data_IF_261423642481
#
_entry.id   IF_261423642481
#
_cell.length_a   1.000
_cell.length_b   1.000
_cell.length_c   1.000
_cell.angle_alpha   90.00
_cell.angle_beta   90.00
_cell.angle_gamma   90.00
#
_symmetry.space_group_name_H-M   'P 1'
#
loop_
_entity.id
_entity.type
_entity.pdbx_description
1 polymer ?
#
# COMPACT_ATOMS: atom_id res chain seq x y z
N UNK A 1 26.07 -5.79 -14.31
CA UNK A 1 25.10 -5.49 -15.20
C UNK A 1 26.71 -4.46 -16.26
N UNK A 2 26.89 -5.71 -17.18
CA UNK A 2 28.14 -6.11 -18.10
C UNK A 2 26.96 -6.15 -19.36
N UNK A 3 26.45 -5.06 -19.90
CA UNK A 3 25.50 -4.48 -21.16
C UNK A 3 25.41 -3.14 -21.28
N UNK A 4 25.28 -2.81 -22.92
CA UNK A 4 24.75 -1.91 -23.68
C UNK A 4 23.54 -0.88 -23.91
N UNK A 5 22.54 -2.50 -23.42
CA UNK A 5 21.30 -1.78 -23.32
C UNK A 5 20.71 -0.45 -22.77
N UNK A 6 19.73 0.24 -23.65
CA UNK A 6 19.07 1.42 -23.01
C UNK A 6 18.63 1.52 -21.76
N UNK A 7 17.77 1.00 -21.39
CA UNK A 7 17.69 0.44 -20.04
C UNK A 7 18.04 -0.96 -19.38
N UNK A 8 18.15 -0.83 -17.82
CA UNK A 8 18.91 -1.99 -17.51
C UNK A 8 18.38 -2.03 -15.82
N UNK A 9 17.70 -3.09 -15.58
CA UNK A 9 17.16 -3.32 -14.24
C UNK A 9 18.06 -4.54 -13.25
N UNK A 10 18.48 -3.72 -12.31
CA UNK A 10 19.31 -5.17 -11.39
C UNK A 10 18.38 -4.92 -10.34
N UNK A 11 17.72 -6.12 -10.31
CA UNK A 11 16.84 -6.85 -9.09
C UNK A 11 17.95 -8.44 -8.21
N UNK A 12 16.82 -8.05 -7.00
CA UNK A 12 17.77 -9.00 -6.02
C UNK A 12 17.32 -8.70 -4.52
N UNK A 13 17.42 -10.21 -3.66
CA UNK A 13 17.05 -9.35 -2.18
C UNK A 13 17.83 -8.54 -1.54
N UNK A 14 17.20 -8.27 -0.38
CA UNK A 14 17.73 -6.85 0.64
C UNK A 14 19.38 -7.07 0.82
N UNK A 15 19.98 -5.93 1.05
CA UNK A 15 21.73 -6.16 1.29
C UNK A 15 22.35 -7.09 0.23
N UNK A 16 22.12 -7.13 -1.03
CA UNK A 16 23.20 -7.48 -2.26
C UNK A 16 23.95 -6.74 -2.85
N UNK A 17 23.95 -5.69 -2.48
CA UNK A 17 24.63 -4.93 -2.87
C UNK A 17 24.15 -3.81 -3.91
N UNK A 18 22.93 -4.33 -5.00
CA UNK A 18 22.45 -3.56 -6.02
C UNK A 18 22.52 -1.90 -5.63
N UNK A 19 22.49 -1.36 -5.16
CA UNK A 19 22.70 0.21 -4.77
C UNK A 19 24.02 0.45 -5.10
N UNK A 20 25.14 0.06 -4.16
CA UNK A 20 26.36 0.37 -4.40
C UNK A 20 26.88 -0.26 -5.51
N UNK A 21 26.33 -1.17 -6.51
CA UNK A 21 26.42 -1.65 -7.91
C UNK A 21 25.97 -0.17 -8.69
N UNK A 22 25.04 0.36 -8.57
CA UNK A 22 24.43 1.65 -8.78
C UNK A 22 25.46 2.73 -8.82
N UNK A 23 25.98 2.88 -7.59
CA UNK A 23 26.93 4.13 -7.43
C UNK A 23 28.25 4.11 -9.02
N UNK A 24 28.41 3.11 -8.54
CA UNK A 24 29.72 2.59 -9.28
C UNK A 24 29.55 2.56 -10.98
N UNK A 25 28.26 2.47 -11.13
CA UNK A 25 28.06 2.21 -12.66
C UNK A 25 27.89 3.73 -13.36
N UNK A 26 28.20 4.39 -12.24
CA UNK A 26 27.59 5.99 -12.99
C UNK A 26 29.20 6.56 -13.20
N UNK A 27 29.98 6.41 -12.02
CA UNK A 27 31.38 6.46 -12.84
C UNK A 27 31.81 5.29 -13.80
N UNK A 28 32.09 4.08 -13.83
CA UNK A 28 31.84 3.67 -15.14
C UNK A 28 31.73 4.13 -16.64
N UNK A 29 30.30 4.54 -16.09
CA UNK A 29 29.52 5.52 -17.39
C UNK A 29 30.35 6.74 -17.77
N UNK A 30 30.77 7.62 -16.91
CA UNK A 30 31.09 8.83 -16.94
C UNK A 30 32.56 8.56 -17.68
N UNK A 31 33.34 6.83 -16.98
CA UNK A 31 34.66 6.72 -17.37
C UNK A 31 34.95 6.77 -18.94
N UNK A 32 33.91 5.87 -19.65
CA UNK A 32 34.17 5.30 -20.97
C UNK A 32 33.05 6.23 -21.73
N UNK A 33 33.12 7.55 -21.03
CA UNK A 33 33.20 8.77 -22.59
C UNK A 33 33.84 9.46 -23.37
N UNK A 34 33.50 10.00 -24.50
CA UNK A 34 34.48 10.31 -25.24
C UNK A 34 35.02 11.46 -24.45
N UNK A 35 36.50 11.85 -24.59
CA UNK A 35 36.66 13.35 -23.70
C UNK A 35 36.79 13.94 -25.23
N UNK A 36 36.40 15.50 -23.99
CA UNK A 36 36.06 16.61 -25.61
C UNK A 36 37.28 17.01 -25.72
N UNK A 37 37.38 17.93 -26.90
CA UNK A 37 38.79 18.71 -27.88
C UNK A 37 39.58 19.12 -26.69
N UNK A 38 39.29 19.33 -25.48
CA UNK A 38 40.29 19.94 -24.07
C UNK A 38 40.54 18.56 -23.71
N UNK A 39 40.08 17.36 -23.75
CA UNK A 39 40.84 16.27 -23.45
C UNK A 39 40.14 16.07 -22.00
N UNK A 40 38.67 16.55 -21.95
CA UNK A 40 38.01 16.41 -20.46
C UNK A 40 36.71 15.07 -20.70
N UNK A 41 36.32 14.17 -19.96
CA UNK A 41 35.30 13.02 -20.22
C UNK A 41 34.08 13.82 -19.72
N UNK A 42 33.04 14.49 -20.39
CA UNK A 42 31.87 15.13 -19.08
C UNK A 42 30.44 14.43 -19.44
N UNK A 43 30.03 14.61 -18.52
CA UNK A 43 28.75 13.61 -18.38
C UNK A 43 27.71 14.26 -17.37
N UNK A 44 26.55 13.87 -17.15
CA UNK A 44 25.50 14.23 -15.88
C UNK A 44 24.70 13.61 -16.44
N UNK A 45 24.68 13.13 -15.03
CA UNK A 45 23.73 11.63 -14.43
C UNK A 45 22.56 12.59 -13.42
N UNK A 46 21.50 11.94 -13.28
CA UNK A 46 20.14 12.17 -12.64
C UNK A 46 19.59 10.77 -11.82
N UNK A 47 20.25 10.84 -10.71
CA UNK A 47 19.87 10.08 -9.57
C UNK A 47 18.28 10.38 -8.79
N UNK A 48 17.19 9.08 -9.32
CA UNK A 48 15.56 9.22 -9.20
C UNK A 48 15.54 8.71 -7.80
N UNK A 49 14.88 9.01 -6.61
CA UNK A 49 13.70 8.04 -5.75
C UNK A 49 12.78 8.54 -5.66
N UNK A 50 11.65 8.15 -4.88
CA UNK A 50 10.59 8.66 -4.90
C UNK A 50 10.38 10.02 -4.14
N UNK A 51 10.69 9.83 -2.92
CA UNK A 51 10.16 10.66 -1.81
C UNK A 51 11.80 10.95 -1.38
N UNK A 52 11.86 12.51 -1.21
CA UNK A 52 13.01 13.67 -0.64
C UNK A 52 13.35 12.75 0.85
N UNK A 53 12.55 12.63 1.62
CA UNK A 53 13.21 11.49 2.74
C UNK A 53 13.90 10.19 2.39
N UNK A 54 13.56 9.63 2.19
CA UNK A 54 14.24 8.50 1.19
C UNK A 54 15.80 8.55 0.49
N UNK A 55 15.65 9.77 -0.61
CA UNK A 55 16.91 9.76 -0.99
C UNK A 55 17.67 10.45 -0.18
N UNK A 56 17.68 11.45 0.83
CA UNK A 56 18.51 12.20 1.77
C UNK A 56 18.79 10.85 2.42
N UNK A 57 18.13 10.16 3.66
CA UNK A 57 18.67 9.29 4.39
C UNK A 57 18.95 8.04 4.02
N UNK A 58 19.28 7.44 2.96
CA UNK A 58 20.00 6.12 2.13
C UNK A 58 20.51 6.24 1.02
N UNK A 59 19.98 7.03 -0.29
CA UNK A 59 20.52 7.20 -1.72
C UNK A 59 21.74 8.00 -1.38
N UNK A 60 21.78 8.89 -1.13
CA UNK A 60 22.82 9.99 -1.08
C UNK A 60 23.91 9.70 0.36
N UNK A 61 23.50 9.01 1.29
CA UNK A 61 24.32 8.85 2.28
C UNK A 61 25.21 7.85 1.08
N UNK A 62 24.44 6.77 0.89
CA UNK A 62 25.34 5.38 -0.04
C UNK A 62 26.09 6.19 -0.79
N UNK A 63 26.19 7.24 -1.64
CA UNK A 63 26.89 7.85 -2.85
C UNK A 63 28.11 8.43 -1.79
N UNK A 64 27.57 9.17 -0.77
CA UNK A 64 28.86 9.62 -0.61
C UNK A 64 29.58 8.89 0.61
N UNK A 65 29.17 8.11 1.01
CA UNK A 65 30.30 7.02 1.23
C UNK A 65 31.36 6.20 0.64
N UNK A 66 30.81 6.18 -0.78
CA UNK A 66 31.43 5.26 -1.38
C UNK A 66 32.47 6.78 -2.11
N UNK A 67 31.82 7.94 -2.45
CA UNK A 67 32.42 8.81 -3.20
C UNK A 67 32.77 10.28 -2.42
N UNK A 68 33.43 9.88 -0.82
CA UNK A 68 33.26 11.13 -0.12
C UNK A 68 33.63 12.91 -0.60
N UNK A 69 33.36 13.72 -0.05
CA UNK A 69 33.40 14.95 -0.60
C UNK A 69 34.91 15.18 -0.14
N UNK A 70 35.72 16.17 -1.23
CA UNK A 70 37.30 16.43 -1.17
C UNK A 70 37.95 15.67 -1.59
N UNK A 71 37.52 14.53 -1.35
CA UNK A 71 38.66 13.47 -2.08
C UNK A 71 38.16 13.03 -4.06
N UNK A 72 36.81 12.69 -3.94
CA UNK A 72 36.29 12.33 -5.45
C UNK A 72 35.94 13.60 -5.76
N UNK A 73 35.17 14.62 -5.36
CA UNK A 73 34.54 15.87 -5.83
C UNK A 73 33.62 16.31 -4.88
N UNK A 74 32.69 17.42 -4.98
CA UNK A 74 32.06 18.22 -3.76
C UNK A 74 30.55 18.06 -3.96
N UNK A 75 30.39 17.91 -2.71
CA UNK A 75 28.73 17.92 -2.90
C UNK A 75 28.44 19.07 -2.39
N UNK A 76 27.22 19.64 -3.22
CA UNK A 76 26.56 21.01 -2.89
C UNK A 76 25.35 20.46 -2.07
N UNK A 77 24.70 20.95 -1.01
CA UNK A 77 23.87 20.80 -0.06
C UNK A 77 22.18 20.95 -0.85
N UNK A 78 22.75 22.24 -0.83
CA UNK A 78 21.05 23.23 -1.56
C UNK A 78 20.33 22.22 -2.82
N UNK A 79 21.37 22.52 -3.74
CA UNK A 79 20.65 22.00 -4.83
C UNK A 79 20.94 20.15 -4.80
N UNK A 80 21.28 19.53 -3.80
CA UNK A 80 21.55 18.00 -3.94
C UNK A 80 22.31 17.65 -5.26
N UNK A 81 23.25 18.30 -5.37
CA UNK A 81 24.21 17.97 -6.88
C UNK A 81 25.81 17.66 -6.04
N UNK A 82 25.91 16.52 -6.82
CA UNK A 82 27.45 15.87 -6.97
C UNK A 82 28.59 16.18 -7.65
N UNK A 83 29.49 17.41 -7.49
CA UNK A 83 30.24 17.16 -8.77
C UNK A 83 31.61 16.24 -8.66
N UNK A 84 31.76 15.63 -9.43
CA UNK A 84 32.87 14.25 -9.45
C UNK A 84 33.73 14.94 -10.51
N UNK A 85 34.71 14.58 -9.78
CA UNK A 85 36.16 14.81 -10.80
C UNK A 85 37.44 14.27 -10.02
N UNK A 86 37.99 13.20 -11.47
CA UNK A 86 38.87 12.37 -10.91
C UNK A 86 39.61 12.16 -11.84
N UNK A 87 41.06 12.74 -12.68
CA UNK A 87 41.69 12.97 -13.94
C UNK A 87 41.11 13.66 -14.60
N UNK A 88 40.82 13.32 -15.70
CA UNK A 88 40.01 13.27 -17.00
C UNK A 88 38.46 13.49 -16.98
N UNK A 89 37.92 12.50 -16.11
CA UNK A 89 36.38 12.66 -15.48
C UNK A 89 35.65 13.48 -15.13
N UNK A 90 34.77 14.45 -15.18
CA UNK A 90 34.24 15.04 -14.55
C UNK A 90 32.60 15.09 -15.01
N UNK A 91 32.04 15.04 -13.78
CA UNK A 91 30.36 14.03 -13.57
C UNK A 91 29.48 15.09 -12.81
N UNK A 92 28.58 15.42 -13.52
CA UNK A 92 27.17 16.25 -12.32
C UNK A 92 26.48 15.33 -12.41
N UNK A 93 26.14 14.90 -10.93
CA UNK A 93 25.17 14.08 -10.21
C UNK A 93 24.13 14.56 -10.17
N UNK A 94 23.47 14.61 -10.36
CA UNK A 94 21.64 15.16 -9.97
C UNK A 94 21.03 14.49 -8.96
N UNK A 95 20.73 14.76 -7.37
CA UNK A 95 19.76 13.71 -6.87
C UNK A 95 18.25 14.48 -6.84
N UNK A 96 17.42 13.64 -7.06
CA UNK A 96 16.16 14.08 -7.66
C UNK A 96 15.19 13.10 -6.77
N UNK A 97 14.05 13.91 -6.21
CA UNK A 97 12.92 13.46 -5.61
C UNK A 97 11.89 13.44 -6.71
N UNK A 98 11.49 12.21 -7.15
CA UNK A 98 10.04 12.61 -7.97
C UNK A 98 9.46 11.30 -7.63
N UNK A 99 7.58 11.76 -7.32
CA UNK A 99 6.91 11.21 -6.63
C UNK A 99 5.13 11.31 -7.27
N UNK A 100 5.42 12.40 -8.02
CA UNK A 100 4.03 12.63 -8.88
C UNK A 100 4.06 13.35 -10.20
N UNK A 101 3.22 13.59 -10.62
CA UNK A 101 3.51 14.30 -12.47
C UNK A 101 3.17 15.56 -12.39
N UNK A 102 3.69 16.43 -11.38
CA UNK A 102 4.22 17.36 -11.30
C UNK A 102 5.20 18.10 -11.55
N UNK A 103 6.24 16.74 -10.52
CA UNK A 103 7.57 16.64 -10.89
C UNK A 103 8.17 16.34 -12.29
N UNK A 104 7.32 15.74 -13.03
CA UNK A 104 7.94 15.97 -14.80
C UNK A 104 7.43 16.81 -15.04
N UNK A 105 7.28 18.20 -15.05
CA UNK A 105 7.28 19.56 -15.17
C UNK A 105 8.62 19.92 -15.33
N UNK A 106 9.23 19.88 -13.94
CA UNK A 106 10.91 19.76 -13.52
C UNK A 106 11.76 19.02 -14.29
N UNK A 107 11.38 17.73 -15.09
CA UNK A 107 12.43 17.24 -15.61
C UNK A 107 12.88 17.66 -16.88
N UNK A 108 11.84 18.58 -17.53
CA UNK A 108 11.68 19.01 -19.02
C UNK A 108 12.83 19.88 -19.57
N UNK A 109 13.45 20.31 -18.73
CA UNK A 109 14.60 21.18 -18.55
C UNK A 109 16.05 20.60 -18.70
N UNK A 110 15.91 19.71 -17.99
CA UNK A 110 17.33 18.94 -17.87
C UNK A 110 17.74 18.27 -19.36
N UNK A 111 19.09 18.42 -19.30
CA UNK A 111 19.62 17.34 -20.41
C UNK A 111 20.92 16.79 -19.76
N UNK A 112 20.74 15.56 -19.98
CA UNK A 112 21.38 13.95 -19.54
C UNK A 112 22.48 13.59 -19.86
N UNK A 113 23.37 12.77 -19.41
CA UNK A 113 23.82 11.78 -20.26
C UNK A 113 23.09 10.48 -19.92
N UNK A 114 23.21 10.47 -18.51
CA UNK A 114 21.99 8.96 -18.16
C UNK A 114 21.41 9.13 -16.96
N UNK A 115 20.54 8.03 -16.39
CA UNK A 115 19.50 8.23 -15.77
C UNK A 115 19.76 7.21 -14.36
N UNK A 116 19.97 7.01 -13.22
CA UNK A 116 19.70 5.71 -12.04
C UNK A 116 18.42 6.17 -11.43
N UNK A 117 17.49 5.25 -11.85
CA UNK A 117 16.30 5.10 -10.43
C UNK A 117 16.44 3.71 -9.54
N UNK A 118 16.78 4.45 -7.69
CA UNK A 118 16.96 3.97 -7.38
C UNK A 118 15.75 3.41 -6.20
N UNK A 119 15.88 2.09 -6.23
CA UNK A 119 14.25 1.19 -6.16
C UNK A 119 13.17 1.76 -6.90
N UNK A 120 13.90 1.22 -8.09
CA UNK A 120 12.58 1.70 -9.46
C UNK A 120 11.71 0.87 -9.12
N UNK A 121 10.92 0.32 -8.63
CA UNK A 121 9.73 -0.20 -8.19
C UNK A 121 8.80 0.52 -7.87
N UNK A 122 9.27 1.39 -6.96
CA UNK A 122 8.11 2.54 -6.02
C UNK A 122 8.06 3.96 -7.52
N UNK A 123 8.90 3.73 -8.29
CA UNK A 123 9.07 5.24 -9.35
C UNK A 123 7.83 4.91 -10.43
N UNK A 124 7.32 5.98 -10.52
CA UNK A 124 5.90 6.49 -11.65
C UNK A 124 6.63 6.35 -12.41
N UNK A 125 5.84 4.97 -13.80
CA UNK A 125 6.18 4.90 -15.57
C UNK A 125 5.93 5.92 -15.58
N UNK A 126 5.53 7.12 -16.02
CA UNK A 126 5.43 8.60 -16.26
C UNK A 126 6.60 9.13 -16.32
N UNK A 127 7.66 9.06 -15.03
CA UNK A 127 8.73 9.42 -14.32
C UNK A 127 9.76 8.80 -15.49
N UNK A 128 9.78 7.63 -15.89
CA UNK A 128 10.75 6.92 -16.76
C UNK A 128 10.33 7.69 -18.10
N UNK A 129 9.11 7.45 -18.46
CA UNK A 129 9.11 7.88 -19.93
C UNK A 129 9.27 9.01 -19.96
N UNK A 130 9.27 10.34 -19.07
CA UNK A 130 9.52 11.84 -19.29
C UNK A 130 11.25 11.63 -19.15
N UNK A 131 11.88 10.60 -18.41
CA UNK A 131 13.43 10.46 -18.61
C UNK A 131 13.80 9.67 -19.95
N UNK A 132 13.73 9.13 -20.01
CA UNK A 132 14.26 8.61 -21.72
C UNK A 132 13.73 9.47 -22.87
N UNK A 133 13.50 10.75 -22.78
CA UNK A 133 13.31 12.17 -23.38
C UNK A 133 14.37 12.91 -23.29
N UNK A 134 15.17 12.66 -21.66
CA UNK A 134 15.90 13.57 -21.03
C UNK A 134 17.72 13.23 -21.43
N UNK A 135 17.96 11.93 -21.69
CA UNK A 135 18.63 11.26 -21.68
C UNK A 135 19.58 11.41 -23.01
N UNK A 136 20.76 11.45 -23.10
CA UNK A 136 21.28 11.53 -24.45
C UNK A 136 21.56 12.98 -25.17
N UNK A 137 21.08 14.10 -24.67
CA UNK A 137 21.20 15.26 -24.25
C UNK A 137 22.73 16.17 -23.74
N UNK A 138 23.34 15.56 -23.24
CA UNK A 138 25.13 16.02 -22.59
C UNK A 138 25.93 14.95 -22.29
N UNK A 139 27.15 15.52 -22.48
CA UNK A 139 27.48 16.74 -23.27
C UNK A 139 26.46 16.99 -24.51
N UNK A 140 26.59 18.45 -25.03
CA UNK A 140 26.04 18.87 -26.38
C UNK A 140 27.44 18.16 -27.82
N UNK A 141 26.00 18.30 -28.85
CA UNK A 141 26.56 17.76 -30.26
C UNK A 141 28.15 18.72 -30.55
N UNK A 142 28.22 19.99 -29.86
CA UNK A 142 29.25 20.96 -30.22
C UNK A 142 30.59 20.16 -29.34
N UNK A 143 30.07 19.90 -28.05
CA UNK A 143 31.26 19.44 -27.44
C UNK A 143 31.50 17.82 -27.47
N UNK A 144 31.22 16.90 -28.88
CA UNK A 144 31.34 16.21 -29.07
C UNK A 144 30.08 15.10 -28.68
N UNK A 145 29.17 15.19 -28.34
CA UNK A 145 28.23 14.30 -27.82
C UNK A 145 28.37 13.33 -26.43
N UNK A 146 27.25 12.79 -26.26
CA UNK A 146 27.58 11.48 -25.33
C UNK A 146 28.19 10.15 -26.40
N UNK A 147 28.90 9.47 -26.19
CA UNK A 147 29.02 8.56 -26.42
C UNK A 147 28.65 7.04 -26.34
N UNK A 148 27.91 7.35 -25.30
CA UNK A 148 26.91 6.25 -24.46
C UNK A 148 25.82 6.70 -23.80
N UNK A 149 24.33 6.78 -23.49
CA UNK A 149 23.53 7.12 -23.00
C UNK A 149 22.58 6.10 -22.73
N UNK A 150 21.69 6.28 -21.55
CA UNK A 150 21.05 5.15 -20.77
C UNK A 150 20.13 5.35 -19.54
N UNK A 151 19.63 4.13 -19.16
CA UNK A 151 19.04 4.14 -17.75
C UNK A 151 18.89 3.19 -17.02
N UNK A 152 19.28 2.87 -15.96
CA UNK A 152 19.50 1.74 -15.08
C UNK A 152 18.15 1.80 -13.44
N UNK A 153 18.24 0.89 -13.54
CA UNK A 153 17.39 0.74 -11.84
C UNK A 153 17.91 -0.20 -11.32
N UNK A 154 17.89 0.04 -9.81
CA UNK A 154 18.33 -1.28 -8.94
C UNK A 154 17.15 -1.33 -8.22
N UNK A 155 16.40 -2.62 -7.10
CA UNK A 155 15.23 -2.67 -7.00
C UNK A 155 15.02 -4.25 -6.35
N UNK A 156 14.13 -4.26 -5.31
CA UNK A 156 13.97 -5.27 -4.90
C UNK A 156 12.63 -5.69 -6.16
N UNK A 157 12.41 -7.05 -6.03
CA UNK A 157 10.94 -7.62 -6.87
C UNK A 157 9.76 -6.66 -6.84
N UNK A 158 9.89 -5.94 -7.89
CA UNK A 158 7.81 -5.34 -7.58
C UNK A 158 7.04 -7.10 -7.21
N UNK A 159 5.88 -6.43 -7.21
CA UNK A 159 4.88 -7.25 -7.53
C UNK A 159 4.44 -7.77 -8.49
N UNK A 160 3.47 -8.83 -9.30
CA UNK A 160 3.87 -9.48 -10.09
C UNK A 160 2.17 -8.54 -11.44
N UNK A 161 1.69 -8.01 -10.28
CA UNK A 161 0.72 -7.11 -11.05
C UNK A 161 1.25 -5.22 -11.11
N UNK A 162 2.01 -5.07 -11.46
CA UNK A 162 2.45 -3.96 -11.66
C UNK A 162 3.52 -4.07 -12.84
N UNK A 163 3.29 -2.23 -13.43
CA UNK A 163 3.87 -2.50 -14.85
C UNK A 163 5.16 -2.47 -14.75
N UNK A 164 6.35 -2.16 -13.65
CA UNK A 164 7.73 -3.04 -13.79
C UNK A 164 7.94 -4.17 -13.96
N UNK A 165 6.56 -5.59 -13.17
CA UNK A 165 6.75 -6.57 -13.61
C UNK A 165 6.75 -6.66 -14.99
N UNK A 166 5.52 -6.23 -15.58
CA UNK A 166 5.65 -6.66 -17.17
C UNK A 166 6.39 -6.18 -18.34
N UNK A 167 6.88 -4.93 -17.71
CA UNK A 167 8.41 -4.34 -18.25
C UNK A 167 9.69 -5.18 -18.51
N UNK A 168 9.75 -5.96 -16.86
CA UNK A 168 10.85 -7.09 -16.22
C UNK A 168 10.73 -7.98 -16.88
N UNK A 169 9.42 -8.73 -17.58
CA UNK A 169 9.55 -10.27 -18.18
C UNK A 169 9.35 -10.12 -19.21
N UNK A 170 9.31 -8.96 -20.50
CA UNK A 170 8.79 -8.26 -21.48
C UNK A 170 7.50 -8.89 -21.82
N UNK A 171 6.16 -8.78 -20.98
CA UNK A 171 5.03 -9.18 -21.04
C UNK A 171 4.08 -8.11 -21.59
N UNK A 172 3.17 -8.27 -22.27
CA UNK A 172 2.34 -7.40 -22.47
C UNK A 172 1.06 -7.28 -20.98
N UNK A 173 0.90 -6.27 -20.97
CA UNK A 173 0.17 -6.26 -19.56
C UNK A 173 -1.70 -6.61 -19.90
N UNK A 174 -1.93 -6.88 -21.22
CA UNK A 174 -3.47 -7.02 -21.49
C UNK A 174 -3.69 -8.32 -21.24
N UNK A 175 -2.68 -9.23 -22.35
CA UNK A 175 -2.69 -10.52 -22.46
C UNK A 175 -1.65 -11.64 -21.42
N UNK A 176 -0.57 -10.86 -20.86
CA UNK A 176 0.48 -11.48 -20.12
C UNK A 176 1.05 -12.67 -21.53
N UNK A 177 1.38 -12.11 -22.12
CA UNK A 177 1.84 -13.28 -23.89
C UNK A 177 3.06 -12.33 -23.37
N UNK A 178 4.27 -13.10 -23.87
CA UNK A 178 5.82 -12.49 -23.82
C UNK A 178 5.67 -12.25 -25.40
N UNK A 179 5.94 -11.16 -25.47
CA UNK A 179 6.40 -10.67 -27.20
C UNK A 179 7.08 -9.33 -27.60
N UNK A 180 6.65 -8.42 -26.47
CA UNK A 180 7.20 -7.04 -26.26
C UNK A 180 9.22 -7.35 -26.03
N UNK A 181 9.59 -7.21 -27.16
CA UNK A 181 11.12 -6.88 -27.01
C UNK A 181 10.81 -5.43 -27.06
N UNK A 182 11.15 -5.02 -25.76
CA UNK A 182 11.32 -3.55 -25.18
C UNK A 182 12.68 -2.92 -24.95
N UNK A 183 13.94 -3.93 -25.42
CA UNK A 183 15.25 -3.65 -25.34
C UNK A 183 15.61 -3.11 -24.01
N UNK A 184 14.96 -3.86 -23.17
CA UNK A 184 15.16 -3.57 -21.54
C UNK A 184 16.58 -5.20 -21.66
N UNK A 185 17.63 -4.76 -20.65
CA UNK A 185 18.36 -6.41 -20.18
C UNK A 185 17.85 -6.52 -18.39
N UNK A 186 17.31 -7.70 -17.65
CA UNK A 186 17.06 -7.39 -16.29
C UNK A 186 18.19 -8.47 -15.52
N UNK A 187 18.76 -8.35 -14.76
CA UNK A 187 20.16 -8.65 -14.36
C UNK A 187 19.09 -9.05 -12.59
N UNK A 188 18.85 -10.67 -12.91
CA UNK A 188 18.34 -11.24 -11.43
C UNK A 188 19.63 -11.79 -10.61
N UNK A 189 19.03 -11.15 -9.88
CA UNK A 189 20.35 -11.86 -7.92
C UNK A 189 19.62 -13.40 -7.67
N UNK A 190 20.94 -14.16 -7.20
CA UNK A 190 20.24 -15.15 -6.74
C UNK A 190 19.59 -14.79 -5.29
N UNK A 191 19.23 -15.84 -5.01
CA UNK A 191 17.97 -15.79 -3.65
C UNK A 191 19.48 -15.54 -2.41
N UNK A 192 18.98 -14.52 -1.05
CA UNK A 192 19.78 -14.12 -0.25
C UNK A 192 20.35 -15.68 0.74
N UNK A 193 20.05 -17.03 0.76
CA UNK A 193 19.73 -18.10 1.35
C UNK A 193 20.52 -18.81 0.37
N UNK A 194 21.17 -18.67 -1.19
CA UNK A 194 21.43 -19.52 -2.01
C UNK A 194 22.88 -19.56 -1.43
N UNK A 195 24.16 -20.40 -2.18
CA UNK A 195 25.39 -20.54 -2.19
C UNK A 195 26.09 -19.11 -2.80
N UNK A 196 25.06 -18.71 -3.81
CA UNK A 196 25.61 -18.12 -4.87
C UNK A 196 25.14 -16.62 -4.65
N UNK A 197 24.42 -16.61 -2.99
CA UNK A 197 24.23 -14.95 -2.81
C UNK A 197 25.28 -14.03 -2.73
N UNK A 198 24.88 -12.61 -3.37
CA UNK A 198 25.96 -11.62 -3.72
C UNK A 198 25.91 -10.98 -1.74
N UNK A 199 27.02 -10.74 -1.98
CA UNK A 199 27.71 -9.30 -0.42
C UNK A 199 27.67 -10.00 0.69
N UNK A 200 27.73 -11.61 1.08
CA UNK A 200 27.13 -12.08 2.27
C UNK A 200 28.06 -11.98 3.24
N UNK A 201 29.50 -11.68 2.33
CA UNK A 201 30.47 -11.33 3.55
C UNK A 201 30.29 -9.96 4.82
N UNK A 202 29.44 -8.74 3.85
CA UNK A 202 29.28 -7.54 4.55
C UNK A 202 28.17 -7.62 5.14
N UNK A 203 27.20 -8.47 5.41
CA UNK A 203 26.11 -8.87 5.97
C UNK A 203 26.19 -9.37 7.38
N UNK A 204 25.63 -8.66 8.59
CA UNK A 204 25.65 -9.66 10.15
C UNK A 204 25.31 -11.30 9.59
N UNK A 205 26.04 -12.03 10.40
CA UNK A 205 25.59 -13.49 10.50
C UNK A 205 23.76 -13.71 10.75
N UNK A 206 23.43 -14.63 10.36
CA UNK A 206 21.31 -14.81 10.03
C UNK A 206 20.66 -13.34 9.31
N UNK A 207 21.31 -12.87 8.68
CA UNK A 207 20.83 -11.78 7.91
C UNK A 207 19.41 -12.00 7.04
N UNK A 208 19.53 -13.32 6.33
CA UNK A 208 18.89 -13.61 5.73
C UNK A 208 17.98 -15.07 6.46
N UNK A 209 17.99 -14.68 8.06
CA UNK A 209 17.40 -15.79 8.46
C UNK A 209 15.70 -15.76 8.59
N UNK A 210 14.55 -16.38 8.52
CA UNK A 210 13.34 -16.79 8.09
C UNK A 210 12.70 -16.27 9.07
N UNK A 211 13.02 -17.25 10.44
CA UNK A 211 12.39 -17.10 11.95
C UNK A 211 12.03 -15.32 12.23
N UNK A 212 10.26 -15.25 12.17
CA UNK A 212 9.65 -14.75 12.41
C UNK A 212 9.15 -13.28 11.43
N UNK A 213 9.61 -13.80 10.37
CA UNK A 213 9.06 -13.18 8.80
C UNK A 213 7.76 -14.00 8.19
N UNK A 214 7.05 -12.97 7.61
CA UNK A 214 6.02 -13.35 6.51
C UNK A 214 6.16 -14.06 5.25
N UNK A 215 5.78 -15.01 4.77
CA UNK A 215 5.95 -15.80 3.64
C UNK A 215 6.63 -14.88 2.81
N UNK A 216 5.63 -13.70 2.50
CA UNK A 216 6.24 -12.71 1.62
C UNK A 216 7.09 -11.67 1.72
N UNK A 217 7.27 -11.65 2.99
CA UNK A 217 8.50 -11.19 2.98
C UNK A 217 10.00 -11.92 2.47
N UNK A 218 9.95 -13.31 2.94
CA UNK A 218 11.06 -14.38 2.73
C UNK A 218 11.12 -13.79 1.43
N UNK A 219 9.94 -14.29 0.51
CA UNK A 219 9.94 -14.44 -1.26
C UNK A 219 10.59 -13.12 -1.61
N UNK A 220 10.04 -11.94 -1.42
CA UNK A 220 10.81 -10.69 -1.97
C UNK A 220 11.71 -10.25 -1.70
N UNK A 221 11.97 -10.43 -0.42
CA UNK A 221 13.34 -9.68 0.44
C UNK A 221 14.34 -10.55 0.18
N UNK A 222 14.07 -11.83 0.95
CA UNK A 222 15.04 -13.17 0.99
C UNK A 222 15.40 -13.49 -0.25
N UNK A 223 14.56 -14.07 -1.29
CA UNK A 223 14.78 -14.71 -1.98
C UNK A 223 14.64 -14.27 -3.36
N UNK A 224 14.61 -12.96 -3.43
CA UNK A 224 14.56 -11.95 -4.63
C UNK A 224 13.64 -12.77 -6.02
N UNK A 225 12.23 -13.53 -5.23
CA UNK A 225 11.61 -13.48 -5.97
C UNK A 225 10.46 -12.32 -6.12
N UNK A 226 9.27 -12.73 -7.28
CA UNK A 226 8.11 -11.55 -7.42
C UNK A 226 7.15 -11.35 -6.45
N UNK A 227 6.99 -10.61 -5.64
CA UNK A 227 5.64 -10.60 -4.84
C UNK A 227 4.29 -11.00 -5.31
N UNK A 228 3.52 -11.59 -4.62
CA UNK A 228 2.35 -11.92 -5.27
C UNK A 228 1.27 -10.76 -5.18
N UNK A 229 0.43 -10.45 -6.34
CA UNK A 229 -0.65 -9.34 -6.13
C UNK A 229 -1.64 -8.93 -4.91
N UNK A 230 -1.47 -8.59 -3.94
CA UNK A 230 -2.99 -8.34 -3.29
C UNK A 230 -3.62 -7.33 -3.88
N UNK A 231 -3.07 -6.68 -5.15
CA UNK A 231 -4.25 -6.43 -6.16
C UNK A 231 -5.61 -6.86 -6.03
N UNK A 232 -6.31 -6.35 -5.98
CA UNK A 232 -7.72 -7.24 -6.02
C UNK A 232 -8.16 -7.81 -5.36
N UNK A 233 -7.29 -8.45 -4.46
CA UNK A 233 -7.89 -8.95 -3.30
C UNK A 233 -8.76 -8.39 -2.34
N UNK A 234 -10.15 -9.52 -2.48
CA UNK A 234 -11.34 -8.94 -1.07
C UNK A 234 -10.07 -8.64 0.13
N UNK A 235 -10.66 -7.58 0.91
CA UNK A 235 -10.04 -7.39 2.15
C UNK A 235 -11.08 -8.10 3.23
N UNK A 236 -12.12 -8.39 2.76
CA UNK A 236 -11.82 -9.93 3.61
C UNK A 236 -12.58 -11.29 3.30
N UNK A 237 -11.19 -11.84 3.34
CA UNK A 237 -10.65 -12.98 2.31
C UNK A 237 -11.11 -13.99 2.88
N UNK A 238 -11.47 -14.19 4.27
CA UNK A 238 -12.36 -15.52 4.74
C UNK A 238 -13.79 -15.40 4.90
N UNK A 239 -14.61 -14.43 4.36
CA UNK A 239 -15.97 -14.41 3.85
C UNK A 239 -16.09 -15.48 2.98
N UNK A 240 -16.95 -16.83 3.36
CA UNK A 240 -17.83 -17.35 1.86
C UNK A 240 -18.88 -17.53 2.14
N UNK A 241 -19.55 -17.10 0.92
CA UNK A 241 -21.50 -16.80 0.66
C UNK A 241 -22.06 -18.18 1.33
N UNK A 242 -21.28 -19.21 1.12
CA UNK A 242 -22.17 -20.86 1.49
C UNK A 242 -21.88 -20.83 3.12
N UNK A 243 -21.51 -20.29 3.86
CA UNK A 243 -20.84 -20.42 5.45
C UNK A 243 -21.97 -18.94 6.28
N UNK A 244 -21.37 -18.12 5.35
CA UNK A 244 -21.25 -16.69 6.15
C UNK A 244 -22.87 -15.98 5.99
N UNK A 245 -23.42 -16.08 5.03
CA UNK A 245 -25.14 -15.72 4.01
C UNK A 245 -25.97 -16.85 5.42
N UNK A 246 -26.83 -16.22 5.75
CA UNK A 246 -28.36 -17.04 6.32
C UNK A 246 -28.91 -17.82 5.06
N UNK A 247 -29.93 -18.59 5.44
CA UNK A 247 -29.94 -19.16 4.32
C UNK A 247 -32.09 -18.98 4.08
N UNK A 248 -32.55 -17.97 5.28
CA UNK A 248 -33.10 -17.45 5.40
C UNK A 248 -33.36 -16.43 6.31
N UNK A 249 -34.24 -15.36 5.95
CA UNK A 249 -34.38 -14.13 6.49
C UNK A 249 -34.17 -14.01 7.96
N UNK A 250 -33.00 -13.50 8.41
CA UNK A 250 -32.57 -13.13 10.09
C UNK A 250 -34.05 -12.74 11.32
N UNK A 251 -34.01 -12.62 12.05
CA UNK A 251 -35.08 -12.07 13.02
C UNK A 251 -33.99 -11.75 14.55
N UNK A 252 -34.47 -10.66 14.65
CA UNK A 252 -33.95 -9.88 16.11
C UNK A 252 -34.13 -11.19 17.14
N UNK A 253 -33.54 -10.99 18.15
CA UNK A 253 -33.58 -11.26 19.01
C UNK A 253 -34.40 -10.10 20.11
N UNK A 254 -35.45 -11.13 20.95
CA UNK A 254 -36.59 -9.40 21.14
C UNK A 254 -35.93 -10.27 23.00
N UNK A 255 -35.85 -11.54 23.01
CA UNK A 255 -35.75 -11.97 25.07
C UNK A 255 -34.65 -11.42 25.46
N UNK A 256 -34.26 -10.43 26.99
CA UNK A 256 -33.73 -10.28 27.49
C UNK A 256 -32.46 -9.23 26.73
N UNK A 257 -33.83 -7.65 26.42
CA UNK A 257 -33.12 -6.28 26.09
C UNK A 257 -31.37 -5.94 25.65
N UNK A 258 -31.57 -6.86 24.04
CA UNK A 258 -29.88 -6.47 23.57
C UNK A 258 -30.97 -5.75 22.27
N UNK A 259 -29.57 -4.47 22.76
CA UNK A 259 -29.76 -3.34 21.18
C UNK A 259 -30.02 -4.27 20.34
N UNK A 260 -30.41 -3.65 19.17
CA UNK A 260 -29.65 -3.51 17.64
C UNK A 260 -28.57 -2.55 17.69
N UNK A 261 -27.77 -2.79 17.08
CA UNK A 261 -26.57 -2.03 17.08
C UNK A 261 -26.24 -1.95 15.22
N UNK A 262 -26.07 -0.58 15.32
CA UNK A 262 -26.19 0.35 13.73
C UNK A 262 -24.77 1.17 13.82
N UNK A 263 -24.00 0.11 13.12
CA UNK A 263 -22.51 0.88 12.46
C UNK A 263 -23.16 2.29 11.33
N UNK A 264 -22.58 3.16 11.12
CA UNK A 264 -22.66 3.75 10.21
C UNK A 264 -21.39 4.37 9.86
N UNK A 265 -21.44 4.73 9.06
CA UNK A 265 -20.49 5.45 8.12
C UNK A 265 -21.09 6.79 7.26
N UNK A 266 -19.83 7.86 8.22
CA UNK A 266 -20.76 9.42 7.90
C UNK A 266 -20.22 10.30 6.74
N UNK A 267 -20.33 9.81 5.81
CA UNK A 267 -19.79 10.69 4.32
C UNK A 267 -21.01 11.34 3.48
N UNK A 268 -20.71 11.76 2.77
CA UNK A 268 -21.61 12.22 1.57
C UNK A 268 -22.53 10.86 0.78
N UNK A 269 -22.20 10.26 1.45
CA UNK A 269 -22.55 8.92 0.98
C UNK A 269 -22.76 7.78 2.25
N UNK A 270 -23.81 8.13 2.75
CA UNK A 270 -24.00 7.44 4.16
C UNK A 270 -24.45 6.10 3.85
N UNK A 271 -23.66 5.30 5.02
CA UNK A 271 -23.90 3.73 5.09
C UNK A 271 -24.57 3.51 6.38
N UNK A 272 -25.23 2.39 5.91
CA UNK A 272 -25.57 2.01 7.81
C UNK A 272 -25.69 0.25 7.75
N UNK A 273 -25.25 -0.36 8.52
CA UNK A 273 -25.46 -1.67 8.88
C UNK A 273 -26.19 -2.33 10.01
N UNK A 274 -26.55 -3.07 10.14
CA UNK A 274 -27.63 -3.54 11.42
C UNK A 274 -27.29 -4.70 11.92
N UNK A 275 -26.74 -4.68 13.03
CA UNK A 275 -26.62 -6.25 13.77
C UNK A 275 -27.36 -5.97 15.05
N UNK A 276 -26.44 -7.69 15.82
CA UNK A 276 -26.60 -7.86 16.98
C UNK A 276 -25.60 -8.59 17.65
N UNK A 277 -25.24 -9.12 18.35
CA UNK A 277 -24.81 -9.89 19.19
C UNK A 277 -26.24 -10.92 19.75
N UNK A 278 -25.43 -12.13 19.41
CA UNK A 278 -26.72 -13.35 19.90
C UNK A 278 -26.10 -13.61 20.88
N UNK A 279 -26.94 -14.62 22.04
CA UNK A 279 -26.43 -15.39 23.47
C UNK A 279 -25.10 -16.62 23.14
N UNK A 280 -24.94 -16.88 21.77
CA UNK A 280 -24.26 -17.70 21.38
C UNK A 280 -22.98 -17.01 21.27
N UNK A 281 -23.15 -15.91 20.90
CA UNK A 281 -21.49 -14.99 20.41
C UNK A 281 -21.56 -15.14 19.24
N UNK A 282 -22.48 -15.37 18.22
CA UNK A 282 -22.49 -15.15 16.90
C UNK A 282 -22.84 -13.09 16.55
N UNK A 283 -22.29 -12.43 15.65
CA UNK A 283 -22.89 -11.89 14.97
C UNK A 283 -24.48 -11.62 13.85
N UNK A 284 -24.87 -11.42 14.21
CA UNK A 284 -25.88 -11.58 13.17
C UNK A 284 -26.05 -10.15 12.31
N UNK A 285 -25.85 -10.01 11.43
CA UNK A 285 -26.50 -9.03 10.68
C UNK A 285 -27.84 -8.90 9.91
N UNK A 286 -28.68 -8.15 10.22
CA UNK A 286 -29.53 -8.21 9.31
C UNK A 286 -30.45 -7.30 8.40
N UNK A 287 -29.71 -6.45 8.01
CA UNK A 287 -29.93 -5.64 6.71
C UNK A 287 -28.61 -4.05 7.30
N UNK A 288 -29.12 -3.33 5.85
CA UNK A 288 -28.21 -2.51 5.29
C UNK A 288 -28.82 -0.98 5.27
N UNK A 289 -28.40 0.05 5.04
CA UNK A 289 -29.23 0.88 4.24
C UNK A 289 -27.67 1.69 3.58
N UNK A 290 -27.79 2.00 2.49
CA UNK A 290 -26.63 3.11 1.87
C UNK A 290 -27.46 4.07 0.81
N UNK A 291 -26.87 5.07 1.27
CA UNK A 291 -27.46 6.30 -0.29
C UNK A 291 -26.52 6.88 -0.81
N UNK A 292 -26.62 7.19 -1.87
CA UNK A 292 -25.74 8.35 -2.72
C UNK A 292 -26.30 10.03 -3.10
N UNK A 293 -25.42 11.19 -2.28
CA UNK A 293 -25.52 11.88 -2.18
C UNK A 293 -26.78 12.83 -1.52
N UNK A 294 -26.34 12.38 -0.18
CA UNK A 294 -27.61 12.46 0.62
C UNK A 294 -26.80 12.93 2.20
N UNK A 295 -27.27 13.81 2.90
CA UNK A 295 -26.87 14.53 4.35
C UNK A 295 -27.34 13.58 5.31
N UNK A 296 -26.25 13.62 5.69
CA UNK A 296 -26.99 12.47 7.50
C UNK A 296 -27.89 12.99 7.80
N UNK A 297 -28.54 14.45 8.23
CA UNK A 297 -29.37 14.32 8.82
C UNK A 297 -31.01 13.89 8.17
N UNK A 298 -31.13 14.05 6.76
CA UNK A 298 -31.68 13.61 5.75
C UNK A 298 -31.98 11.77 5.61
N UNK A 299 -30.51 11.47 5.71
CA UNK A 299 -30.49 9.88 5.76
C UNK A 299 -31.17 9.28 7.21
N UNK A 300 -30.84 9.74 8.37
CA UNK A 300 -31.72 9.61 9.28
C UNK A 300 -33.42 9.75 9.29
N UNK A 301 -33.54 10.76 9.08
CA UNK A 301 -34.91 10.68 9.03
C UNK A 301 -35.67 9.64 8.40
N UNK A 302 -35.28 10.20 6.61
CA UNK A 302 -36.39 9.31 5.89
C UNK A 302 -35.89 7.89 5.33
N UNK A 303 -34.35 7.35 5.81
CA UNK A 303 -34.01 5.75 5.84
C UNK A 303 -34.24 4.84 6.94
N UNK A 304 -33.46 6.00 8.39
CA UNK A 304 -32.50 4.97 9.05
C UNK A 304 -34.09 4.57 10.32
N UNK A 305 -35.09 5.64 10.24
CA UNK A 305 -36.18 5.91 10.96
C UNK A 305 -36.83 4.93 10.86
N UNK A 306 -37.15 5.10 9.47
CA UNK A 306 -38.56 4.26 9.17
C UNK A 306 -38.04 2.54 9.09
N UNK A 307 -36.81 2.34 8.67
CA UNK A 307 -36.28 1.18 9.10
C UNK A 307 -36.24 0.07 10.12
N UNK A 308 -35.76 1.15 10.88
CA UNK A 308 -35.93 1.03 12.54
C UNK A 308 -37.48 0.48 13.50
N UNK A 309 -37.76 1.53 13.10
CA UNK A 309 -39.70 1.29 12.82
C UNK A 309 -40.58 0.16 12.83
N UNK A 310 -40.42 0.03 11.48
CA UNK A 310 -41.01 -1.02 10.42
C UNK A 310 -40.50 -2.43 11.33
N UNK A 311 -39.09 -2.67 11.63
CA UNK A 311 -38.11 -3.83 11.90
C UNK A 311 -37.78 -4.26 13.01
N UNK A 312 -37.56 -3.39 13.44
CA UNK A 312 -36.91 -2.95 14.97
C UNK A 312 -37.17 -2.53 16.10
N UNK A 313 -38.62 -2.26 15.94
CA UNK A 313 -39.60 -1.56 16.85
C UNK A 313 -39.59 -1.86 18.62
N UNK A 314 -39.21 -3.24 18.30
CA UNK A 314 -39.36 -3.81 19.88
C UNK A 314 -37.92 -3.60 20.56
N UNK A 315 -36.86 -3.73 20.36
CA UNK A 315 -35.14 -3.85 20.15
C UNK A 315 -35.07 -2.20 20.79
N UNK A 316 -34.08 -1.94 21.46
CA UNK A 316 -33.35 -0.37 21.99
C UNK A 316 -32.53 -0.33 21.00
N UNK A 317 -32.25 0.47 19.90
CA UNK A 317 -31.09 1.00 19.40
C UNK A 317 -29.76 1.82 20.24
N UNK A 318 -28.56 1.08 19.54
CA UNK A 318 -27.58 2.26 19.41
C UNK A 318 -27.13 2.66 17.68
N UNK A 319 -26.26 3.78 17.87
CA UNK A 319 -25.48 3.66 16.65
C UNK A 319 -24.09 4.19 17.07
N UNK A 320 -23.47 3.16 16.32
CA UNK A 320 -21.34 3.25 16.43
C UNK A 320 -21.54 4.07 15.16
N UNK A 321 -20.33 5.01 14.97
CA UNK A 321 -20.58 5.92 14.18
C UNK A 321 -18.52 5.85 13.93
N UNK A 322 -17.68 6.21 12.69
CA UNK A 322 -16.64 6.93 12.64
C UNK A 322 -15.92 7.89 13.98
N UNK A 323 -15.39 8.03 14.60
CA UNK A 323 -14.64 8.43 15.71
C UNK A 323 -14.24 9.95 15.23
N UNK A 324 -14.12 10.40 13.60
CA UNK A 324 -13.95 11.38 12.61
C UNK A 324 -15.71 12.37 13.07
N UNK A 325 -16.60 11.87 13.08
CA UNK A 325 -18.35 12.05 13.15
C UNK A 325 -18.28 13.09 13.57
N UNK A 326 -17.43 13.17 15.62
CA UNK A 326 -17.82 14.36 16.53
C UNK A 326 -16.93 15.53 16.04
N UNK A 327 -16.11 15.80 14.88
CA UNK A 327 -15.42 16.58 14.44
C UNK A 327 -16.38 18.00 14.06
N UNK A 328 -16.51 19.08 14.22
CA UNK A 328 -17.58 19.96 14.02
C UNK A 328 -17.35 20.27 12.16
N UNK A 329 -18.22 20.61 11.45
CA UNK A 329 -18.53 21.02 10.59
C UNK A 329 -18.31 22.71 10.39
N UNK A 330 -17.16 23.47 9.56
CA UNK A 330 -16.89 24.70 9.20
C UNK A 330 -18.48 25.67 9.33
N UNK A 331 -19.37 24.81 8.21
CA UNK A 331 -20.87 25.72 7.81
C UNK A 331 -21.84 25.70 9.05
N UNK A 332 -22.05 25.13 9.79
CA UNK A 332 -22.98 24.85 10.56
C UNK A 332 -22.86 24.31 12.43
N UNK A 333 -21.55 24.36 12.44
CA UNK A 333 -21.12 24.31 13.62
C UNK A 333 -21.24 22.76 14.31
N UNK A 334 -22.05 22.20 13.37
CA UNK A 334 -22.36 20.66 14.41
C UNK A 334 -21.79 19.65 14.21
N UNK A 335 -21.39 18.61 14.95
CA UNK A 335 -21.18 17.41 14.14
C UNK A 335 -22.08 16.25 13.90
N UNK A 336 -21.46 15.75 12.64
CA UNK A 336 -22.48 14.40 12.23
C UNK A 336 -23.35 13.61 13.98
N UNK A 337 -22.31 13.54 15.05
CA UNK A 337 -22.93 13.12 16.46
C UNK A 337 -23.83 13.56 16.78
N UNK A 338 -24.14 15.15 16.58
CA UNK A 338 -24.83 16.11 17.16
C UNK A 338 -25.82 15.89 16.75
N UNK A 339 -25.53 15.89 15.05
CA UNK A 339 -27.22 15.94 14.12
C UNK A 339 -27.92 14.58 14.66
N UNK A 340 -27.35 13.18 14.37
CA UNK A 340 -27.86 11.78 15.27
C UNK A 340 -28.35 12.10 16.50
N UNK A 341 -28.07 12.72 17.57
CA UNK A 341 -28.70 13.05 19.07
C UNK A 341 -29.62 13.65 18.91
N UNK A 342 -29.91 14.68 18.14
CA UNK A 342 -30.77 15.36 18.18
C UNK A 342 -32.17 14.59 17.85
N UNK A 343 -32.01 14.03 16.52
CA UNK A 343 -32.54 13.02 16.01
C UNK A 343 -33.52 11.70 17.01
N UNK A 344 -32.64 12.16 18.16
CA UNK A 344 -33.16 11.47 19.43
C UNK A 344 -32.42 9.61 19.41
N UNK A 345 -31.52 9.39 18.91
CA UNK A 345 -30.83 8.03 19.14
C UNK A 345 -29.82 8.20 20.24
N UNK A 346 -29.16 7.23 20.60
CA UNK A 346 -28.18 6.93 21.22
C UNK A 346 -26.82 6.73 20.17
N UNK A 347 -26.36 7.49 20.23
CA UNK A 347 -25.03 7.71 19.69
C UNK A 347 -23.17 7.62 19.99
N UNK A 348 -22.61 6.77 19.62
CA UNK A 348 -21.20 6.18 20.40
C UNK A 348 -20.42 6.56 19.45
N UNK A 349 -19.07 7.41 19.72
CA UNK A 349 -18.10 7.43 18.61
C UNK A 349 -17.34 5.69 18.55
N UNK A 350 -16.95 4.80 17.58
CA UNK A 350 -16.00 3.52 17.86
C UNK A 350 -14.85 4.22 18.44
N UNK A 351 -14.33 3.17 18.97
CA UNK A 351 -12.94 3.40 19.79
C UNK A 351 -11.78 4.04 19.54
N UNK A 352 -11.84 3.21 18.43
CA UNK A 352 -10.98 3.43 17.52
C UNK A 352 -11.15 4.01 15.55
N UNK A 353 -10.18 4.65 15.19
CA UNK A 353 -10.48 4.76 13.66
C UNK A 353 -9.18 3.56 12.72
N UNK A 354 -8.84 2.72 13.89
CA UNK A 354 -7.29 2.24 13.13
C UNK A 354 -8.09 0.97 12.37
N UNK A 355 -7.52 1.06 10.84
CA UNK A 355 -7.86 0.24 9.55
C UNK A 355 -7.82 -1.15 10.16
N UNK A 356 -6.72 -1.68 10.41
CA UNK A 356 -6.37 -3.19 11.03
C UNK A 356 -7.17 -3.39 12.20
N UNK A 357 -7.16 -2.72 13.33
CA UNK A 357 -8.34 -3.07 14.23
C UNK A 357 -10.05 -2.91 13.59
N UNK A 358 -10.16 -2.35 13.28
CA UNK A 358 -11.57 -2.45 12.25
C UNK A 358 -11.55 -3.78 11.51
N UNK A 359 -10.22 -4.37 10.35
CA UNK A 359 -10.47 -5.33 10.13
C UNK A 359 -10.39 -6.49 10.65
N UNK A 360 -9.36 -6.64 11.50
CA UNK A 360 -9.59 -7.50 12.95
C UNK A 360 -10.80 -8.34 13.54
N UNK A 361 -11.46 -7.10 14.14
CA UNK A 361 -12.68 -7.35 14.48
C UNK A 361 -13.89 -7.56 13.70
N UNK A 362 -13.39 -7.90 12.52
CA UNK A 362 -14.32 -8.66 11.26
C UNK A 362 -13.73 -9.78 11.00
N UNK A 363 -12.57 -10.19 10.80
CA UNK A 363 -12.18 -11.08 10.59
C UNK A 363 -12.07 -12.77 11.99
N UNK A 364 -12.10 -11.61 13.08
CA UNK A 364 -12.16 -12.88 14.46
C UNK A 364 -13.74 -13.09 14.00
N UNK A 365 -14.71 -12.56 13.67
CA UNK A 365 -16.03 -13.42 13.31
C UNK A 365 -16.48 -14.43 12.39
N UNK A 366 -15.42 -13.70 11.30
CA UNK A 366 -15.33 -14.67 10.38
C UNK A 366 -14.61 -15.73 10.09
N UNK A 367 -13.44 -15.90 10.82
CA UNK A 367 -12.35 -16.85 11.45
C UNK A 367 -13.49 -18.27 12.33
N UNK A 368 -14.18 -17.73 13.12
CA UNK A 368 -14.86 -17.96 15.00
C UNK A 368 -15.88 -19.07 14.13
N UNK A 369 -16.08 -20.08 14.81
CA UNK A 369 -17.68 -21.02 15.49
C UNK A 369 -18.53 -20.85 16.79
N UNK A 370 -19.13 -20.70 16.66
CA UNK A 370 -20.06 -21.28 17.67
C UNK A 370 -20.81 -22.16 17.89
N UNK A 371 -20.68 -23.18 18.74
CA UNK A 371 -21.72 -24.27 18.11
C UNK A 371 -21.32 -25.12 17.63
N UNK A 372 -20.55 -24.78 16.74
CA UNK A 372 -20.19 -25.51 15.42
C UNK A 372 -20.68 -25.04 14.11
N UNK A 373 -21.16 -24.18 14.46
CA UNK A 373 -22.32 -23.04 13.42
C UNK A 373 -20.96 -21.68 13.01
N UNK A 374 -21.26 -20.79 12.16
CA UNK A 374 -20.84 -19.64 11.87
C UNK A 374 -21.31 -18.55 13.06
N UNK A 375 -19.70 -17.68 13.12
CA UNK A 375 -19.88 -17.16 14.01
C UNK A 375 -20.36 -15.31 13.69
N UNK A 376 -20.75 -15.50 12.21
CA UNK A 376 -20.79 -14.43 11.35
C UNK A 376 -22.01 -14.92 10.42
N UNK A 377 -23.11 -14.40 10.49
CA UNK A 377 -23.97 -14.64 9.83
C UNK A 377 -24.78 -13.21 8.78
N UNK A 378 -25.00 -13.22 7.79
CA UNK A 378 -25.69 -11.99 7.26
C UNK A 378 -26.83 -12.46 5.90
N UNK A 379 -28.02 -11.79 6.47
CA UNK A 379 -29.22 -11.68 6.52
C UNK A 379 -29.02 -11.32 4.63
N UNK A 380 -30.17 -12.60 3.71
CA UNK A 380 -29.49 -12.51 2.34
C UNK A 380 -30.23 -10.58 1.83
N UNK A 381 -30.68 -9.88 2.39
CA UNK A 381 -31.09 -8.49 1.99
C UNK A 381 -29.68 -8.02 1.64
N UNK A 382 -28.91 -7.95 2.53
CA UNK A 382 -27.83 -7.25 2.75
C UNK A 382 -26.58 -7.69 1.32
N UNK A 383 -27.74 -7.11 0.26
CA UNK A 383 -27.00 -7.40 -1.08
C UNK A 383 -25.79 -6.62 -1.55
N UNK A 384 -25.90 -5.05 -1.04
CA UNK A 384 -24.27 -4.27 -1.24
C UNK A 384 -23.35 -4.98 -0.13
N UNK A 385 -23.43 -5.04 1.06
CA UNK A 385 -22.48 -5.59 2.05
C UNK A 385 -22.40 -6.89 1.63
N UNK A 386 -23.01 -8.12 1.18
CA UNK A 386 -22.61 -9.21 0.22
C UNK A 386 -22.05 -8.65 -0.75
N UNK A 387 -21.87 -7.90 -1.64
CA UNK A 387 -20.99 -7.75 -2.57
C UNK A 387 -19.49 -6.75 -2.44
N UNK A 388 -19.51 -6.04 -1.29
CA UNK A 388 -18.52 -5.57 -0.90
C UNK A 388 -17.19 -6.67 -0.27
N UNK A 389 -18.44 -8.04 0.91
CA UNK A 389 -17.51 -8.97 0.98
C UNK A 389 -16.76 -9.84 0.36
N UNK A 390 -17.63 -9.84 -0.88
CA UNK A 390 -17.29 -10.64 -1.94
C UNK A 390 -16.02 -10.08 -3.15
N UNK A 391 -14.98 -9.37 -2.86
CA UNK A 391 -14.30 -8.60 -3.29
C UNK A 391 -14.44 -7.00 -4.05
N UNK A 392 -15.87 -6.91 -3.83
CA UNK A 392 -16.37 -5.60 -4.50
C UNK A 392 -15.65 -4.42 -3.26
N UNK A 393 -15.01 -4.67 -2.01
CA UNK A 393 -14.84 -3.88 -1.04
C UNK A 393 -12.94 -4.94 -0.83
N UNK A 394 -11.63 -4.49 -1.73
CA UNK A 394 -10.63 -4.57 -2.02
C UNK A 394 -9.65 -4.18 -1.89
N UNK A 395 -8.34 -4.70 -2.20
CA UNK A 395 -7.19 -3.46 -1.82
C UNK A 395 -6.82 -2.89 -3.54
N UNK A 396 -6.13 -1.68 -3.49
CA UNK A 396 -6.06 -0.86 -4.30
C UNK A 396 -4.40 -1.93 -5.31
N UNK A 397 -4.88 -1.71 -6.61
CA UNK A 397 -3.69 -2.24 -7.61
C UNK A 397 -2.48 -1.66 -7.41
N UNK A 398 -2.45 -0.66 -7.04
CA UNK A 398 -0.86 0.33 -7.16
C UNK A 398 0.09 0.11 -6.08
N UNK A 399 -0.60 0.25 -4.86
CA UNK A 399 -0.14 0.71 -3.35
C UNK A 399 -0.55 0.05 -1.98
N UNK A 400 -1.25 -1.06 -2.57
CA UNK A 400 -1.73 -2.16 -1.28
C UNK A 400 -2.81 -1.74 -0.32
N UNK A 401 -3.02 -0.34 -0.35
CA UNK A 401 -4.13 0.40 0.25
C UNK A 401 -5.86 -0.16 -0.11
N UNK A 402 -6.48 0.13 0.58
CA UNK A 402 -7.65 -0.11 0.06
C UNK A 402 -8.62 0.80 -0.48
N UNK A 403 -8.93 0.39 -1.56
CA UNK A 403 -9.40 1.30 -2.63
C UNK A 403 -10.69 1.51 -2.17
N UNK A 404 -10.75 3.29 -2.45
CA UNK A 404 -12.09 3.49 -2.08
C UNK A 404 -12.98 3.94 -3.22
N UNK A 405 -14.31 3.13 -3.00
CA UNK A 405 -15.20 2.75 -3.84
C UNK A 405 -16.94 3.04 -3.55
N UNK A 406 -17.82 2.40 -4.56
CA UNK A 406 -18.93 2.29 -3.84
C UNK A 406 -19.27 1.32 -2.56
N UNK A 407 -18.15 0.27 -2.34
CA UNK A 407 -18.64 -0.84 -1.66
C UNK A 407 -17.82 -0.31 -0.61
N UNK A 408 -16.81 0.97 -0.02
CA UNK A 408 -15.93 1.14 1.17
C UNK A 408 -17.03 1.56 1.97
N UNK A 409 -18.59 2.40 2.24
CA UNK A 409 -19.07 2.97 2.81
C UNK A 409 -19.87 1.81 3.67
N UNK A 410 -20.14 0.75 3.14
CA UNK A 410 -21.17 -0.05 4.05
C UNK A 410 -20.16 -1.12 4.33
N UNK A 411 -19.30 -1.45 3.60
CA UNK A 411 -18.06 -2.11 4.70
C UNK A 411 -17.20 -1.24 5.56
N UNK A 412 -17.16 -0.25 5.55
CA UNK A 412 -16.78 0.62 6.87
C UNK A 412 -17.83 0.72 8.24
N UNK A 413 -19.15 0.54 7.46
CA UNK A 413 -20.19 0.73 8.48
C UNK A 413 -20.69 -0.56 9.12
N UNK A 414 -20.09 -2.15 8.52
CA UNK A 414 -19.83 -2.88 9.43
C UNK A 414 -18.63 -3.00 9.99
N UNK A 415 -18.15 -2.40 9.63
CA UNK A 415 -16.15 -2.27 10.72
C UNK A 415 -16.73 -1.45 12.23
N UNK A 416 -17.38 -0.64 11.98
CA UNK A 416 -17.58 0.12 13.20
C UNK A 416 -18.84 -0.56 13.92
N UNK A 417 -19.86 -1.10 13.50
CA UNK A 417 -20.48 -2.09 14.03
C UNK A 417 -20.01 -3.14 14.95
N UNK A 418 -18.75 -3.73 13.73
CA UNK A 418 -18.29 -5.01 14.49
C UNK A 418 -17.18 -4.60 15.73
N UNK A 419 -16.50 -3.33 15.64
CA UNK A 419 -15.93 -3.20 17.02
C UNK A 419 -16.71 -3.49 18.06
N UNK A 420 -17.62 -2.40 17.65
CA UNK A 420 -18.65 -2.00 19.53
C UNK A 420 -18.87 -3.90 19.57
N UNK A 421 -19.17 -4.80 18.50
CA UNK A 421 -20.02 -6.22 18.78
C UNK A 421 -18.12 -6.79 19.48
N UNK A 422 -17.24 -6.90 19.08
CA UNK A 422 -16.37 -7.69 19.60
C UNK A 422 -15.57 -6.94 21.04
N UNK A 423 -16.20 -5.67 21.21
CA UNK A 423 -15.53 -4.80 22.68
C UNK A 423 -16.87 -5.46 23.87
N UNK A 424 -18.18 -6.17 23.46
CA UNK A 424 -18.81 -6.77 23.94
C UNK A 424 -18.74 -7.97 24.53
N UNK A 425 -18.43 -8.48 23.42
CA UNK A 425 -18.09 -10.28 23.57
C UNK A 425 -16.80 -10.35 24.28
N UNK A 426 -15.77 -9.30 24.22
CA UNK A 426 -14.36 -9.32 25.14
C UNK A 426 -14.84 -9.28 27.07
N UNK A 427 -16.32 -8.54 26.81
CA UNK A 427 -16.48 -8.25 28.34
C UNK A 427 -17.32 -9.49 28.60
N UNK A 428 -17.32 -10.33 28.03
CA UNK A 428 -19.01 -10.92 28.47
C UNK A 428 -17.80 -13.17 28.54
N UNK A 429 -16.43 -12.58 28.34
CA UNK A 429 -15.84 -13.71 28.38
C UNK A 429 -15.29 -14.37 30.14
N UNK A 430 -15.38 -15.39 30.52
CA UNK A 430 -15.16 -15.78 31.65
C UNK A 430 -13.51 -15.52 32.08
N UNK A 431 -12.83 -15.16 32.72
CA UNK A 431 -11.37 -15.24 33.39
C UNK A 431 -10.70 -16.33 32.75
N UNK A 432 -11.00 -17.58 32.66
CA UNK A 432 -10.22 -19.15 32.45
C UNK A 432 -10.02 -18.49 30.51
N UNK A 433 -11.11 -17.93 29.97
CA UNK A 433 -11.24 -17.87 28.62
C UNK A 433 -10.31 -16.60 27.85
N UNK A 434 -9.89 -15.71 28.71
CA UNK A 434 -9.16 -14.35 28.93
C UNK A 434 -7.85 -14.07 28.81
N UNK A 435 -7.69 -15.48 29.35
CA UNK A 435 -6.28 -15.98 29.76
C UNK A 435 -5.45 -17.11 28.75
N UNK A 436 -6.64 -17.95 28.08
CA UNK A 436 -6.04 -18.28 27.17
C UNK A 436 -6.28 -17.55 25.80
N UNK A 437 -6.78 -16.69 26.19
CA UNK A 437 -6.47 -15.38 24.40
C UNK A 437 -5.29 -14.72 24.74
N UNK A 438 -4.89 -14.44 25.55
CA UNK A 438 -3.30 -13.73 26.26
C UNK A 438 -2.39 -14.56 25.68
N UNK A 439 -2.47 -16.24 25.96
CA UNK A 439 -1.73 -17.48 26.01
C UNK A 439 -0.89 -17.29 24.39
N UNK A 440 -2.72 -17.48 23.31
CA UNK A 440 -2.31 -17.39 22.38
C UNK A 440 -2.15 -16.22 21.74
N UNK A 441 -2.47 -15.21 21.53
CA UNK A 441 -1.60 -13.92 21.45
C UNK A 441 -0.11 -13.68 21.76
N UNK A 442 0.41 -14.07 22.80
CA UNK A 442 1.99 -13.73 23.30
C UNK A 442 2.31 -14.64 22.07
N UNK A 443 2.27 -16.59 21.53
CA UNK A 443 2.65 -17.21 20.85
C UNK A 443 2.85 -16.81 19.51
N UNK A 444 2.62 -15.96 19.23
CA UNK A 444 2.13 -15.47 17.92
C UNK A 444 3.19 -14.12 17.60
N UNK A 445 4.24 -13.76 18.13
CA UNK A 445 5.41 -12.35 18.10
C UNK A 445 6.29 -13.23 17.48
#
# INVERSE_FOLDING_TARGET
>A
MNSDAKMRVLMGPVGSGKSVASCFEIVRRASQQQSGQDGVRRSRAAVVRETVRQLTDTTIKTFLDWFPPGVCGNFMRTTKTYFFKVGDVECEIMFRALDDADDVANLNSLELTFAWFNECRDINPEIVDAMSKRIGRYPSAKDGGPSWFGMWGDTNPPTMDTWWYYQMEKLDPKDGVSDNDNGWDVFKQPSGRSTLAENVENLPDGYYDTQGRSEEYVRVFIDGEYGLSSAGQPVYKYFRPDYHMATSTLTPITNGVRSIIVGMDLGLTPAAVFGQLDPRGRALIFDEAVSFDMGIQRFVRTIIRPLLYERFSSCPVMIVVDPAGTQRAQTDERSAVDIIKAEGFKVFPAKTNSVSARLSAVDDFLMRQADGDSAFLVDPRCTHLKSAMMGGYRFHHKNGNIEKNKHSHVAEALQYLMLHIHSIGEGTLTPQAREIRKVAAVGWT
#
